data_IF_125577386467
#
_entry.id   IF_125577386467
#
_cell.length_a   1.000
_cell.length_b   1.000
_cell.length_c   1.000
_cell.angle_alpha   90.00
_cell.angle_beta   90.00
_cell.angle_gamma   90.00
#
_symmetry.space_group_name_H-M   'P 1'
#
loop_
_entity.id
_entity.type
_entity.pdbx_description
1 polymer ?
#
# COMPACT_ATOMS: atom_id res chain seq x y z
N UNK A 1 49.84 -15.28 32.35
CA UNK A 1 49.51 -13.88 32.11
C UNK A 1 50.24 -13.14 32.70
N UNK A 2 51.11 -11.92 32.48
CA UNK A 2 51.58 -11.27 33.73
C UNK A 2 50.76 -10.40 34.05
N UNK A 3 51.07 -9.39 34.51
CA UNK A 3 50.60 -7.83 34.85
C UNK A 3 51.69 -7.21 34.81
N UNK A 4 52.07 -5.94 33.82
CA UNK A 4 53.42 -5.41 33.94
C UNK A 4 52.84 -4.12 34.45
N UNK A 5 53.72 -3.49 35.34
CA UNK A 5 53.39 -1.66 35.85
C UNK A 5 53.84 -1.30 35.20
N UNK A 6 53.54 0.02 34.86
CA UNK A 6 54.10 1.39 34.45
C UNK A 6 55.66 1.46 34.56
N UNK A 7 56.29 1.15 35.44
CA UNK A 7 57.56 0.65 35.78
C UNK A 7 58.37 -0.30 35.50
N UNK A 8 57.89 -1.12 34.74
CA UNK A 8 58.28 -1.86 34.11
C UNK A 8 58.54 -3.49 34.60
N UNK A 9 57.82 -3.46 36.15
CA UNK A 9 57.75 -4.86 37.08
C UNK A 9 56.87 -5.99 36.66
N UNK A 10 57.41 -6.84 36.70
CA UNK A 10 56.15 -8.00 36.24
C UNK A 10 55.81 -8.49 37.35
N UNK A 11 54.38 -9.16 37.64
CA UNK A 11 53.91 -9.57 38.28
C UNK A 11 52.99 -10.84 38.00
N UNK A 12 53.48 -12.17 38.53
CA UNK A 12 52.01 -13.48 38.68
C UNK A 12 51.17 -12.49 39.28
N UNK A 13 49.60 -12.62 38.62
CA UNK A 13 48.35 -12.57 39.06
C UNK A 13 48.13 -13.67 40.14
N UNK A 14 47.31 -13.34 41.16
CA UNK A 14 46.76 -14.32 42.11
C UNK A 14 45.91 -15.24 41.77
N UNK A 15 46.28 -16.41 41.75
CA UNK A 15 45.41 -17.16 41.97
C UNK A 15 43.87 -16.60 42.36
N UNK A 16 43.19 -16.74 41.45
CA UNK A 16 41.51 -16.51 40.92
C UNK A 16 41.25 -15.27 40.70
N UNK A 17 42.62 -14.52 40.08
CA UNK A 17 42.04 -13.57 38.89
C UNK A 17 41.53 -13.70 37.86
N UNK A 18 40.48 -12.87 37.29
CA UNK A 18 39.38 -13.20 36.25
C UNK A 18 39.99 -11.94 35.30
N UNK A 19 40.16 -12.10 34.48
CA UNK A 19 40.27 -10.94 33.14
C UNK A 19 39.04 -11.13 32.76
N UNK A 20 37.85 -9.57 32.78
CA UNK A 20 36.89 -9.49 31.79
C UNK A 20 37.52 -8.62 30.73
N UNK A 21 37.09 -8.81 29.26
CA UNK A 21 37.34 -7.82 28.23
C UNK A 21 35.54 -7.76 28.15
N UNK A 22 35.75 -6.37 28.34
CA UNK A 22 34.29 -5.34 27.69
C UNK A 22 34.57 -4.80 26.84
N UNK A 23 34.00 -4.58 25.98
CA UNK A 23 33.75 -3.80 24.79
C UNK A 23 34.58 -4.09 23.37
N UNK A 24 34.75 -5.29 23.23
CA UNK A 24 35.69 -5.97 22.12
C UNK A 24 35.02 -5.33 20.78
N UNK A 25 35.67 -4.28 20.00
CA UNK A 25 35.05 -3.98 19.03
C UNK A 25 36.15 -4.50 17.74
N UNK A 26 35.28 -6.02 17.09
CA UNK A 26 36.02 -6.70 15.83
C UNK A 26 36.10 -6.05 14.76
N UNK A 27 36.89 -5.59 14.11
CA UNK A 27 36.85 -5.12 12.45
C UNK A 27 36.55 -6.38 11.37
N UNK A 28 36.90 -7.94 12.00
CA UNK A 28 36.66 -8.98 11.29
C UNK A 28 36.91 -9.93 12.67
N UNK A 29 35.85 -10.97 12.05
CA UNK A 29 35.37 -12.19 12.61
C UNK A 29 35.37 -13.40 11.96
N UNK A 30 36.22 -14.80 12.16
CA UNK A 30 36.21 -15.47 11.80
C UNK A 30 35.92 -16.90 11.71
N UNK A 31 35.39 -18.10 12.07
CA UNK A 31 35.31 -19.58 12.48
C UNK A 31 33.72 -19.36 12.26
N UNK A 32 33.56 -20.49 13.39
CA UNK A 32 31.70 -20.72 13.72
C UNK A 32 31.56 -19.52 14.33
N UNK A 33 30.96 -19.15 14.24
CA UNK A 33 30.36 -17.71 14.59
C UNK A 33 28.93 -18.08 15.56
N UNK A 34 28.53 -19.26 15.91
CA UNK A 34 26.94 -19.86 16.25
C UNK A 34 25.99 -19.13 15.75
N UNK A 35 24.80 -19.57 16.50
CA UNK A 35 23.60 -18.78 16.12
C UNK A 35 23.28 -17.78 17.02
N UNK A 36 23.02 -16.88 15.83
CA UNK A 36 23.07 -15.52 16.46
C UNK A 36 22.17 -14.06 15.76
N UNK A 37 21.07 -13.31 16.19
CA UNK A 37 19.72 -12.98 16.11
C UNK A 37 20.23 -11.62 15.87
N UNK A 38 20.34 -10.86 14.45
CA UNK A 38 20.11 -9.54 14.10
C UNK A 38 18.76 -9.06 14.23
N UNK A 39 18.86 -7.99 15.19
CA UNK A 39 17.41 -7.27 14.92
C UNK A 39 17.37 -6.39 13.76
N UNK A 40 15.88 -6.29 12.97
CA UNK A 40 15.58 -5.47 11.92
C UNK A 40 14.96 -4.69 12.29
N UNK A 41 14.05 -4.71 13.04
CA UNK A 41 13.15 -3.74 13.46
C UNK A 41 11.90 -3.75 12.59
N UNK A 42 11.10 -3.45 13.69
CA UNK A 42 9.11 -3.33 12.65
C UNK A 42 9.06 -1.64 12.30
N UNK A 43 8.28 -2.43 10.99
CA UNK A 43 8.12 -0.82 9.95
C UNK A 43 6.71 -1.42 9.39
N UNK A 44 6.18 -0.51 8.82
CA UNK A 44 4.88 -0.12 7.99
C UNK A 44 4.86 0.61 6.75
N UNK A 45 3.91 0.14 5.83
CA UNK A 45 3.55 0.50 4.12
C UNK A 45 2.42 0.50 4.37
N UNK A 46 2.11 2.33 4.43
CA UNK A 46 0.54 2.58 3.81
C UNK A 46 0.69 2.71 2.48
N UNK A 47 -0.81 2.08 2.55
CA UNK A 47 -1.66 1.73 1.10
C UNK A 47 -2.75 2.66 1.14
N UNK A 48 -2.07 4.05 0.71
CA UNK A 48 -3.62 5.08 0.06
C UNK A 48 -4.96 4.81 -0.61
N UNK A 49 -4.83 3.75 -1.61
CA UNK A 49 -6.00 3.18 -2.62
C UNK A 49 -6.82 3.03 -1.58
N UNK A 50 -7.13 3.06 0.00
CA UNK A 50 -8.34 2.93 0.12
C UNK A 50 -8.72 4.24 1.65
N UNK A 51 -8.35 4.96 1.42
CA UNK A 51 -8.18 6.33 2.84
C UNK A 51 -9.38 6.69 2.65
N UNK A 52 -10.15 7.48 0.80
CA UNK A 52 -11.55 7.57 1.19
C UNK A 52 -12.48 6.58 0.85
N UNK A 53 -12.33 5.18 1.31
CA UNK A 53 -13.11 4.50 0.99
C UNK A 53 -14.30 4.47 2.21
N UNK A 54 -15.85 4.15 1.71
CA UNK A 54 -16.71 4.49 2.58
C UNK A 54 -17.32 2.75 2.56
N UNK A 55 -17.49 2.04 1.28
CA UNK A 55 -18.30 1.10 1.21
C UNK A 55 -17.69 0.23 -0.04
N UNK A 56 -18.35 -1.03 -0.36
CA UNK A 56 -18.06 -1.60 -1.46
C UNK A 56 -16.61 -2.53 -1.30
N UNK A 57 -16.70 -3.30 -2.22
CA UNK A 57 -15.87 -4.75 -2.14
C UNK A 57 -14.59 -4.13 -3.12
N UNK A 58 -13.75 -4.56 -3.25
CA UNK A 58 -12.40 -4.43 -4.43
C UNK A 58 -11.60 -6.37 -4.01
N UNK A 59 -11.45 -6.70 -5.32
CA UNK A 59 -10.67 -7.91 -5.19
C UNK A 59 -9.53 -7.87 -6.12
N UNK A 60 -8.65 -8.55 -5.92
CA UNK A 60 -7.42 -8.41 -6.88
C UNK A 60 -7.16 -9.53 -6.98
N UNK A 61 -6.97 -10.22 -8.55
CA UNK A 61 -6.54 -11.80 -8.61
C UNK A 61 -5.40 -12.25 -8.49
N UNK A 62 -4.42 -11.68 -8.63
CA UNK A 62 -2.96 -11.89 -8.16
C UNK A 62 -2.16 -10.60 -7.72
N UNK A 63 -2.43 -10.31 -6.47
CA UNK A 63 -1.64 -9.38 -5.52
C UNK A 63 -0.70 -10.03 -5.11
N UNK A 64 0.70 -9.55 -5.06
CA UNK A 64 2.03 -9.93 -4.54
C UNK A 64 2.80 -9.11 -2.90
N UNK A 65 3.29 -9.74 -2.68
CA UNK A 65 4.31 -8.64 -1.75
C UNK A 65 5.90 -9.26 -1.63
N UNK A 66 6.57 -8.91 -2.05
CA UNK A 66 8.17 -9.00 -2.65
C UNK A 66 8.47 -8.65 -1.14
N UNK A 67 9.38 -9.56 -1.16
CA UNK A 67 10.74 -9.16 0.10
C UNK A 67 12.28 -9.42 -0.65
N UNK A 68 13.04 -8.41 -0.44
CA UNK A 68 14.23 -7.90 -1.65
C UNK A 68 15.63 -7.87 -0.21
N UNK A 69 16.42 -8.74 -0.11
CA UNK A 69 17.23 -9.26 0.44
C UNK A 69 18.43 -8.82 0.32
N UNK A 70 19.17 -8.16 0.99
CA UNK A 70 20.50 -7.67 0.84
C UNK A 70 21.35 -8.41 1.84
N UNK A 71 22.11 -9.53 1.51
CA UNK A 71 23.04 -9.81 3.17
C UNK A 71 25.00 -9.98 2.39
N UNK A 72 25.32 -9.48 3.43
CA UNK A 72 26.78 -9.59 3.37
C UNK A 72 27.62 -10.45 4.85
N UNK A 73 26.98 -11.05 5.35
CA UNK A 73 27.49 -12.20 6.20
C UNK A 73 27.61 -13.11 5.43
N UNK A 74 29.17 -13.51 6.04
CA UNK A 74 29.65 -14.07 5.24
C UNK A 74 29.27 -16.03 5.67
N UNK A 75 28.22 -16.05 5.71
CA UNK A 75 27.42 -17.46 6.35
C UNK A 75 25.96 -17.82 6.37
N UNK A 76 25.68 -19.13 6.28
CA UNK A 76 24.12 -18.75 6.20
C UNK A 76 22.70 -18.33 7.41
N UNK A 77 22.10 -17.51 6.48
CA UNK A 77 21.17 -16.80 7.00
C UNK A 77 19.91 -17.20 6.97
N UNK A 78 19.32 -16.66 7.71
CA UNK A 78 17.83 -17.06 7.44
C UNK A 78 16.77 -16.03 8.07
N UNK A 79 15.67 -15.71 7.39
CA UNK A 79 14.64 -14.70 7.76
C UNK A 79 13.94 -15.65 9.67
N UNK A 80 14.06 -14.47 10.47
CA UNK A 80 12.62 -14.30 11.01
C UNK A 80 11.71 -14.03 11.23
N UNK A 81 11.03 -14.12 10.98
CA UNK A 81 9.58 -13.10 11.00
C UNK A 81 8.57 -13.42 11.68
N UNK A 82 8.69 -11.87 13.06
CA UNK A 82 8.10 -12.27 13.89
C UNK A 82 6.53 -11.58 13.94
N UNK A 83 6.44 -10.68 12.89
CA UNK A 83 5.08 -9.77 12.47
C UNK A 83 5.48 -9.70 10.84
N UNK A 84 4.16 -10.40 10.50
CA UNK A 84 3.88 -9.63 8.95
C UNK A 84 2.17 -9.64 9.02
N UNK A 85 1.44 -8.60 8.44
CA UNK A 85 -0.12 -8.73 8.84
C UNK A 85 -0.27 -7.43 8.16
N UNK A 86 -1.62 -7.22 8.06
CA UNK A 86 -2.79 -6.71 6.96
C UNK A 86 -3.67 -5.79 7.94
N UNK A 87 -3.14 -4.35 7.94
CA UNK A 87 -4.24 -3.71 8.80
C UNK A 87 -5.60 -3.33 7.40
N UNK A 88 -7.06 -3.61 7.91
CA UNK A 88 -7.77 -2.78 7.10
C UNK A 88 -8.86 -1.74 7.54
N UNK A 89 -9.50 -1.04 6.40
CA UNK A 89 -9.92 0.09 6.64
C UNK A 89 -11.14 -0.34 7.83
N UNK A 90 -11.00 -1.69 8.33
CA UNK A 90 -12.44 -1.94 9.21
C UNK A 90 -11.92 -2.08 10.63
N UNK A 91 -10.44 -1.70 10.65
CA UNK A 91 -9.75 -1.54 11.59
C UNK A 91 -9.24 -3.21 12.28
N UNK A 92 -8.86 -4.30 11.10
CA UNK A 92 -8.84 -5.64 11.51
C UNK A 92 -7.31 -5.93 11.32
N UNK A 93 -6.98 -6.73 11.91
CA UNK A 93 -5.46 -7.11 11.77
C UNK A 93 -5.63 -8.42 11.45
N UNK A 94 -4.92 -8.78 10.27
CA UNK A 94 -5.34 -10.14 8.99
C UNK A 94 -3.54 -10.62 9.27
N UNK A 95 -3.56 -12.10 9.80
CA UNK A 95 -2.08 -12.07 9.62
C UNK A 95 -1.64 -12.81 8.39
N UNK A 96 -0.86 -12.39 7.56
CA UNK A 96 -0.33 -13.29 6.41
C UNK A 96 0.08 -14.72 6.75
N UNK A 97 -0.12 -15.33 6.47
CA UNK A 97 -0.31 -17.28 6.60
C UNK A 97 0.58 -17.55 5.41
N UNK A 98 1.87 -17.91 5.81
CA UNK A 98 2.49 -19.35 5.07
C UNK A 98 3.52 -19.74 5.38
N UNK A 99 3.67 -21.06 5.13
CA UNK A 99 5.09 -21.83 5.03
C UNK A 99 5.94 -20.84 5.68
N UNK A 100 6.73 -20.09 4.97
CA UNK A 100 7.87 -19.60 4.48
C UNK A 100 7.90 -18.54 5.58
N UNK A 101 6.95 -18.20 6.04
CA UNK A 101 6.48 -17.07 7.60
C UNK A 101 7.07 -18.11 8.98
N UNK A 102 6.67 -18.84 8.80
CA UNK A 102 6.94 -20.26 9.94
C UNK A 102 8.12 -20.63 9.65
N UNK A 103 8.63 -21.16 8.96
CA UNK A 103 10.26 -21.87 8.50
C UNK A 103 11.21 -20.74 8.17
N UNK A 104 10.67 -19.54 7.69
CA UNK A 104 11.37 -18.42 7.47
C UNK A 104 12.78 -18.33 5.72
N UNK A 105 12.85 -17.65 5.94
CA UNK A 105 13.77 -17.76 3.94
C UNK A 105 15.03 -17.40 3.75
N UNK A 106 15.56 -18.07 3.34
CA UNK A 106 17.06 -18.42 3.39
C UNK A 106 17.85 -17.22 2.54
N UNK A 107 18.72 -16.58 2.74
CA UNK A 107 19.48 -15.32 1.92
C UNK A 107 20.71 -16.49 2.21
N UNK A 108 20.85 -15.73 0.25
CA UNK A 108 22.31 -15.86 -0.61
C UNK A 108 23.23 -15.02 0.51
N UNK A 109 24.76 -15.49 1.06
CA UNK A 109 25.92 -15.14 1.44
C UNK A 109 26.68 -15.45 0.80
N UNK A 110 27.88 -14.13 0.98
CA UNK A 110 29.43 -14.14 0.40
C UNK A 110 29.50 -15.76 0.35
N UNK A 111 30.55 -16.06 0.04
CA UNK A 111 31.69 -16.80 0.44
C UNK A 111 33.04 -16.48 1.03
N UNK A 112 34.00 -17.00 1.67
CA UNK A 112 35.48 -16.81 2.22
C UNK A 112 36.04 -15.81 1.21
N UNK A 113 35.87 -16.60 0.25
CA UNK A 113 36.13 -15.93 -1.14
C UNK A 113 36.00 -14.29 -1.88
N UNK A 114 34.90 -14.48 -1.76
CA UNK A 114 34.11 -13.38 -1.73
C UNK A 114 33.80 -11.96 -0.79
N UNK A 115 34.77 -12.32 0.22
CA UNK A 115 34.77 -10.99 1.32
C UNK A 115 34.89 -9.72 0.84
N UNK A 116 33.77 -8.91 1.45
CA UNK A 116 33.37 -7.72 0.93
C UNK A 116 32.47 -7.60 0.25
N UNK A 117 32.05 -8.55 -0.82
CA UNK A 117 30.88 -9.04 -1.19
C UNK A 117 29.22 -9.02 -0.81
N UNK A 118 28.42 -8.55 -1.34
CA UNK A 118 27.11 -7.85 -0.41
C UNK A 118 26.38 -9.40 -1.85
N UNK A 119 25.54 -10.45 -1.24
CA UNK A 119 24.45 -11.18 -2.14
C UNK A 119 23.41 -10.78 -2.05
N UNK A 120 22.70 -10.81 -2.99
CA UNK A 120 21.03 -10.15 -3.21
C UNK A 120 20.07 -11.36 -3.45
N UNK A 121 18.60 -11.33 -3.07
CA UNK A 121 17.72 -12.25 -3.58
C UNK A 121 16.54 -11.50 -3.47
N UNK A 122 15.62 -12.13 -4.22
CA UNK A 122 14.20 -11.72 -3.78
C UNK A 122 13.46 -13.18 -3.33
N UNK A 123 12.43 -13.26 -2.11
CA UNK A 123 11.16 -13.95 -2.38
C UNK A 123 9.53 -13.00 -2.24
N UNK A 124 8.99 -13.94 -3.06
CA UNK A 124 7.41 -13.01 -3.70
C UNK A 124 6.64 -14.16 -3.09
N UNK A 125 5.98 -13.77 -1.94
CA UNK A 125 4.83 -14.08 -1.59
C UNK A 125 3.21 -14.00 -2.38
N UNK A 126 2.49 -14.83 -2.62
CA UNK A 126 1.94 -14.84 -4.14
C UNK A 126 0.63 -15.94 -3.27
N UNK A 127 -0.53 -15.80 -4.35
CA UNK A 127 -1.43 -16.47 -3.48
C UNK A 127 -1.26 -18.02 -3.47
N UNK A 128 -0.12 -18.36 -4.52
CA UNK A 128 0.07 -19.87 -4.68
C UNK A 128 0.74 -20.64 -2.94
N UNK A 129 1.28 -19.21 -2.42
CA UNK A 129 2.19 -20.23 -1.41
C UNK A 129 2.00 -19.03 0.08
N UNK A 130 0.78 -18.31 -0.35
CA UNK A 130 -0.07 -17.92 1.35
C UNK A 130 -1.32 -17.41 0.93
N UNK A 131 -2.18 -16.98 1.87
CA UNK A 131 -3.20 -16.40 2.18
C UNK A 131 -3.24 -14.68 1.54
N UNK A 132 -2.65 -14.20 0.81
CA UNK A 132 -2.27 -13.21 0.35
C UNK A 132 -3.60 -12.35 -0.10
N UNK A 133 -4.41 -13.16 -0.95
CA UNK A 133 -5.55 -12.74 -2.12
C UNK A 133 -6.51 -12.21 -1.32
N UNK A 134 -6.63 -13.24 0.23
CA UNK A 134 -7.89 -12.47 1.38
C UNK A 134 -7.23 -11.67 2.03
N UNK A 135 -5.99 -11.72 2.75
CA UNK A 135 -5.94 -10.60 3.23
C UNK A 135 -5.64 -8.77 2.52
N UNK A 136 -4.94 -9.35 1.41
CA UNK A 136 -4.95 -8.02 0.71
C UNK A 136 -6.07 -7.30 -0.36
N UNK A 137 -7.27 -8.43 -0.42
CA UNK A 137 -8.48 -7.63 -0.65
C UNK A 137 -9.88 -7.74 0.30
N UNK A 138 -9.43 -7.71 1.60
CA UNK A 138 -10.16 -7.25 3.29
C UNK A 138 -9.96 -5.59 2.96
N UNK A 139 -9.60 -4.37 1.66
CA UNK A 139 -9.39 -3.82 2.43
C UNK A 139 -8.37 -3.04 2.92
N UNK A 140 -6.97 -3.44 2.50
CA UNK A 140 -5.67 -3.09 3.26
C UNK A 140 -5.30 -1.41 3.58
N UNK A 141 -5.09 -1.23 4.58
CA UNK A 141 -4.53 0.03 4.73
C UNK A 141 -3.03 0.74 4.68
N UNK A 142 -2.27 -0.99 5.59
CA UNK A 142 -0.91 -0.79 5.57
C UNK A 142 -0.61 -2.37 5.85
N UNK A 143 0.62 -2.61 5.70
CA UNK A 143 1.10 -3.70 5.84
C UNK A 143 2.45 -3.97 6.70
N UNK A 144 2.25 -4.43 7.75
CA UNK A 144 3.02 -4.22 8.78
C UNK A 144 3.90 -5.69 9.60
N UNK A 145 5.38 -5.32 9.58
CA UNK A 145 6.29 -6.11 9.41
C UNK A 145 7.60 -6.43 10.29
N UNK A 146 7.96 -7.11 10.67
CA UNK A 146 9.07 -7.15 11.70
C UNK A 146 9.95 -8.26 11.52
N UNK A 147 11.38 -8.83 10.89
CA UNK A 147 11.90 -9.25 9.92
C UNK A 147 13.48 -9.06 10.91
N UNK A 148 14.14 -10.01 11.79
CA UNK A 148 15.25 -10.49 11.82
C UNK A 148 15.98 -11.12 10.79
N UNK A 149 16.98 -11.24 10.81
CA UNK A 149 18.18 -12.60 10.37
C UNK A 149 18.72 -13.10 11.53
N UNK A 150 18.87 -14.48 11.27
CA UNK A 150 19.10 -14.80 12.30
C UNK A 150 20.33 -16.20 11.40
N UNK A 151 21.92 -15.78 11.69
CA UNK A 151 22.74 -16.40 11.13
C UNK A 151 23.02 -17.84 12.29
N UNK A 152 23.38 -19.27 11.19
CA UNK A 152 24.08 -20.02 11.46
C UNK A 152 22.65 -20.64 11.92
N UNK A 153 21.23 -20.87 11.52
CA UNK A 153 20.11 -21.14 12.13
C UNK A 153 20.15 -22.76 12.12
N UNK A 154 20.76 -23.49 11.47
CA UNK A 154 20.68 -24.78 12.01
C UNK A 154 21.89 -25.47 12.88
N UNK A 155 22.47 -24.45 13.09
CA UNK A 155 23.88 -24.46 14.06
C UNK A 155 24.66 -25.23 13.89
N UNK A 156 24.81 -25.79 12.93
CA UNK A 156 25.86 -26.77 12.07
C UNK A 156 27.76 -25.87 12.73
N UNK A 157 28.68 -26.57 13.70
CA UNK A 157 29.41 -26.36 13.49
C UNK A 157 30.72 -26.23 12.89
N UNK A 158 30.57 -27.16 11.69
CA UNK A 158 31.07 -27.36 10.22
C UNK A 158 31.19 -26.11 9.67
N UNK A 159 30.25 -25.44 9.78
CA UNK A 159 30.35 -24.19 9.17
C UNK A 159 31.01 -23.03 9.82
N UNK A 160 32.56 -22.67 8.96
CA UNK A 160 33.03 -21.75 8.91
C UNK A 160 32.83 -20.13 8.29
N UNK A 161 32.52 -19.32 9.22
CA UNK A 161 32.29 -17.99 8.30
C UNK A 161 33.01 -16.84 8.39
N UNK A 162 32.65 -15.99 7.69
CA UNK A 162 32.94 -14.12 8.25
C UNK A 162 31.92 -13.43 8.22
N UNK A 163 32.03 -12.52 9.34
CA UNK A 163 31.56 -10.99 9.62
C UNK A 163 32.90 -9.59 9.58
N UNK A 164 32.38 -8.97 9.32
CA UNK A 164 33.34 -7.96 9.19
C UNK A 164 32.69 -6.52 9.79
N UNK A 165 33.37 -5.42 10.53
CA UNK A 165 32.41 -4.29 11.23
C UNK A 165 31.48 -4.09 10.10
N UNK A 166 31.59 -3.48 8.85
CA UNK A 166 30.99 -3.70 7.62
C UNK A 166 30.05 -4.19 7.10
N UNK A 167 29.62 -5.22 8.10
CA UNK A 167 28.44 -6.37 7.44
C UNK A 167 27.37 -6.01 7.93
N UNK A 168 26.45 -5.80 6.66
CA UNK A 168 25.36 -5.72 7.15
C UNK A 168 24.00 -6.81 6.38
N UNK A 169 22.72 -6.60 6.86
CA UNK A 169 21.87 -7.20 6.25
C UNK A 169 20.79 -6.24 6.04
N UNK A 170 19.88 -6.23 4.74
CA UNK A 170 18.63 -5.58 4.62
C UNK A 170 17.53 -6.07 3.82
N UNK A 171 16.66 -5.88 4.20
CA UNK A 171 15.01 -6.52 3.81
C UNK A 171 14.51 -5.07 3.39
N UNK A 172 13.79 -5.04 2.36
CA UNK A 172 13.01 -3.60 1.46
C UNK A 172 11.60 -4.59 1.30
N UNK A 173 10.83 -4.23 1.80
CA UNK A 173 9.58 -5.08 1.18
C UNK A 173 8.54 -4.22 0.64
N UNK A 174 7.95 -4.65 -0.49
CA UNK A 174 7.37 -3.98 -1.71
C UNK A 174 6.10 -4.58 -1.98
N UNK A 175 5.29 -4.02 -1.66
CA UNK A 175 3.89 -4.09 -2.35
C UNK A 175 2.98 -4.43 -3.73
N UNK A 176 2.71 -4.91 -4.61
CA UNK A 176 2.24 -4.40 -5.93
C UNK A 176 0.52 -5.29 -5.87
N UNK A 177 -0.18 -4.01 -6.14
CA UNK A 177 -1.68 -4.37 -6.25
C UNK A 177 -1.69 -4.24 -8.16
N UNK A 178 -1.90 -5.15 -8.77
CA UNK A 178 -2.17 -5.15 -9.90
C UNK A 178 -3.50 -4.84 -10.03
N UNK A 179 -4.09 -3.48 -10.83
CA UNK A 179 -5.62 -3.69 -11.74
C UNK A 179 -6.04 -4.47 -12.18
N UNK A 180 -6.07 -6.12 -11.67
CA UNK A 180 -6.36 -6.62 -12.37
C UNK A 180 -7.67 -7.32 -11.45
N UNK A 181 -8.69 -7.46 -11.72
CA UNK A 181 -9.41 -7.70 -10.00
C UNK A 181 -11.05 -7.32 -10.62
N UNK A 182 -12.14 -7.18 -9.63
CA UNK A 182 -13.54 -7.01 -9.57
C UNK A 182 -13.60 -5.70 -8.74
N UNK A 183 -14.51 -4.66 -8.96
CA UNK A 183 -15.10 -4.26 -8.14
C UNK A 183 -16.84 -3.92 -7.76
N UNK A 184 -17.11 -4.17 -6.62
CA UNK A 184 -18.64 -3.80 -6.66
C UNK A 184 -19.21 -2.70 -5.65
N UNK A 185 -19.77 -1.92 -5.83
CA UNK A 185 -20.07 -0.49 -5.13
C UNK A 185 -18.96 -0.36 -4.23
N UNK A 186 -17.60 -0.47 -5.20
CA UNK A 186 -16.49 0.36 -4.18
C UNK A 186 -16.57 2.08 -4.33
N UNK A 187 -17.57 2.57 -3.06
CA UNK A 187 -17.72 3.95 -3.13
C UNK A 187 -16.26 4.39 -2.22
N UNK A 188 -15.53 6.10 -2.88
CA UNK A 188 -15.08 6.72 -2.07
C UNK A 188 -15.48 8.27 -2.24
N UNK A 189 -15.14 9.12 -1.04
CA UNK A 189 -16.02 10.47 -0.74
C UNK A 189 -14.82 11.06 -0.58
N UNK A 190 -14.70 12.02 -1.63
CA UNK A 190 -14.15 13.49 -1.20
C UNK A 190 -14.76 14.94 -0.94
N UNK A 191 -14.22 15.58 0.21
CA UNK A 191 -15.03 16.58 -0.48
C UNK A 191 -13.73 18.09 -0.61
N UNK A 192 -14.59 18.87 -1.99
CA UNK A 192 -14.03 20.26 -2.24
C UNK A 192 -14.69 21.50 -1.53
N UNK A 193 -13.43 22.65 -1.26
CA UNK A 193 -14.41 23.58 -0.75
C UNK A 193 -14.87 24.29 -2.42
N UNK A 194 -15.83 25.19 -2.21
CA UNK A 194 -16.94 25.65 -3.01
C UNK A 194 -17.00 27.05 -2.82
N UNK A 195 -16.90 27.94 -3.96
CA UNK A 195 -17.83 29.52 -3.56
C UNK A 195 -18.46 29.84 -4.62
N UNK A 196 -19.64 30.11 -4.17
CA UNK A 196 -20.39 30.54 -5.44
C UNK A 196 -20.81 31.87 -5.21
N UNK A 197 -20.14 32.90 -3.87
CA UNK A 197 -20.74 34.07 -3.44
C UNK A 197 -20.42 34.87 -4.91
N UNK A 198 -19.73 34.47 -5.93
CA UNK A 198 -19.45 35.44 -7.38
C UNK A 198 -20.58 35.47 -8.00
N UNK A 199 -21.77 34.12 -8.25
CA UNK A 199 -22.81 34.06 -8.97
C UNK A 199 -23.97 35.14 -8.44
N UNK A 200 -23.81 36.54 -8.65
CA UNK A 200 -25.04 36.86 -7.65
C UNK A 200 -25.66 37.14 -9.18
N UNK A 201 -26.90 37.40 -9.52
CA UNK A 201 -28.06 37.29 -10.49
C UNK A 201 -28.30 35.99 -11.68
N UNK A 202 -27.96 34.90 -11.38
CA UNK A 202 -28.23 33.82 -11.74
C UNK A 202 -28.95 33.29 -11.25
N UNK A 203 -30.63 33.24 -12.44
CA UNK A 203 -31.86 32.74 -11.85
C UNK A 203 -31.92 31.18 -12.47
N UNK A 204 -30.90 30.60 -13.18
CA UNK A 204 -31.43 29.26 -13.15
C UNK A 204 -29.48 28.51 -13.44
N UNK A 205 -29.36 27.60 -13.59
CA UNK A 205 -28.14 27.06 -14.12
C UNK A 205 -28.06 25.63 -14.61
N UNK A 206 -27.99 25.23 -15.58
CA UNK A 206 -28.20 23.51 -17.00
C UNK A 206 -26.57 23.24 -16.63
N UNK A 207 -26.43 21.94 -16.29
CA UNK A 207 -25.60 21.22 -15.83
C UNK A 207 -25.24 20.36 -17.21
N UNK A 208 -24.32 20.32 -18.35
CA UNK A 208 -24.36 19.45 -19.02
C UNK A 208 -22.90 18.49 -18.74
N UNK A 209 -22.98 17.50 -18.33
CA UNK A 209 -21.64 16.01 -18.55
C UNK A 209 -21.63 15.74 -19.43
N UNK A 210 -20.41 15.40 -20.11
CA UNK A 210 -20.14 14.53 -21.31
C UNK A 210 -19.02 13.65 -20.67
N UNK A 211 -19.39 12.63 -20.39
CA UNK A 211 -18.42 11.35 -20.13
C UNK A 211 -17.88 10.40 -21.13
N UNK A 212 -16.60 9.91 -21.39
CA UNK A 212 -15.92 8.78 -21.99
C UNK A 212 -15.28 8.34 -21.20
N UNK A 213 -15.40 6.61 -21.64
CA UNK A 213 -14.74 5.83 -20.66
C UNK A 213 -14.27 4.68 -21.49
N UNK A 214 -13.30 4.76 -22.11
CA UNK A 214 -12.28 3.42 -21.69
C UNK A 214 -11.70 2.35 -20.60
N UNK A 215 -12.10 2.34 -19.82
CA UNK A 215 -11.97 1.33 -18.53
C UNK A 215 -12.99 0.77 -18.08
N UNK A 216 -13.16 -0.76 -17.47
CA UNK A 216 -13.57 -1.52 -17.95
C UNK A 216 -14.63 -1.18 -16.29
N UNK A 217 -14.61 -0.47 -16.15
CA UNK A 217 -15.39 0.08 -14.30
C UNK A 217 -16.02 1.34 -14.94
N UNK A 218 -17.49 1.07 -14.66
CA UNK A 218 -18.21 2.02 -14.78
C UNK A 218 -18.73 3.30 -13.47
N UNK A 219 -18.75 4.77 -13.56
CA UNK A 219 -18.62 5.58 -12.50
C UNK A 219 -20.63 5.80 -12.21
N UNK A 220 -20.87 5.62 -10.76
CA UNK A 220 -21.91 6.82 -10.39
C UNK A 220 -21.34 7.92 -9.38
N UNK A 221 -21.80 8.70 -9.47
CA UNK A 221 -21.81 9.62 -8.46
C UNK A 221 -22.84 10.56 -7.82
N UNK A 222 -22.32 11.01 -6.83
CA UNK A 222 -23.62 11.82 -6.46
C UNK A 222 -22.53 12.77 -5.28
N UNK A 223 -23.33 14.09 -5.59
CA UNK A 223 -22.66 15.25 -4.54
C UNK A 223 -23.63 15.84 -3.56
N UNK A 224 -23.18 16.36 -2.34
CA UNK A 224 -23.71 17.04 -1.24
C UNK A 224 -23.18 18.35 -1.22
N UNK A 225 -24.22 19.73 -1.11
CA UNK A 225 -23.81 21.06 -0.67
C UNK A 225 -23.39 21.06 0.51
N UNK A 226 -22.65 21.61 1.08
CA UNK A 226 -22.30 21.80 2.36
C UNK A 226 -22.51 23.21 2.85
N UNK A 227 -23.25 23.44 4.05
CA UNK A 227 -22.60 24.87 4.36
C UNK A 227 -21.04 24.71 5.29
N UNK A 228 -20.42 26.26 5.95
CA UNK A 228 -19.72 26.30 6.86
C UNK A 228 -19.43 25.13 8.15
N UNK A 229 -20.55 24.63 8.23
CA UNK A 229 -20.63 23.95 9.17
C UNK A 229 -20.63 22.42 9.05
N UNK A 230 -20.35 22.10 8.21
CA UNK A 230 -20.73 20.87 7.31
C UNK A 230 -22.50 20.02 7.15
N UNK A 231 -23.56 21.27 7.32
CA UNK A 231 -24.69 20.69 7.11
C UNK A 231 -24.66 20.80 5.83
N UNK A 232 -25.60 19.91 5.07
CA UNK A 232 -26.15 19.56 4.14
C UNK A 232 -27.67 20.39 3.84
N UNK A 233 -27.00 20.76 2.79
CA UNK A 233 -28.09 22.26 2.24
C UNK A 233 -29.16 21.81 0.97
N UNK A 234 -28.41 20.92 -0.05
CA UNK A 234 -29.12 20.07 -1.00
C UNK A 234 -27.82 19.56 -1.60
N UNK A 235 -28.80 18.57 -2.47
CA UNK A 235 -28.11 17.49 -3.01
C UNK A 235 -27.92 17.84 -4.82
N UNK A 236 -26.48 17.53 -5.09
CA UNK A 236 -26.09 17.03 -6.43
C UNK A 236 -27.09 16.37 -7.56
N UNK A 237 -27.10 15.58 -7.22
CA UNK A 237 -28.06 14.11 -8.43
C UNK A 237 -29.21 13.89 -7.17
N UNK A 238 -30.91 14.03 -7.32
CA UNK A 238 -31.59 13.61 -7.02
C UNK A 238 -31.53 12.05 -6.23
N UNK A 239 -31.33 11.65 -6.98
CA UNK A 239 -31.23 9.56 -6.70
C UNK A 239 -29.41 9.61 -7.41
N UNK A 240 -28.67 8.75 -6.82
CA UNK A 240 -27.22 8.21 -7.11
C UNK A 240 -27.47 7.56 -8.70
N UNK A 241 -26.63 8.44 -9.55
CA UNK A 241 -27.26 7.45 -11.01
C UNK A 241 -25.67 7.02 -11.88
N UNK A 242 -25.45 6.33 -12.21
CA UNK A 242 -24.25 6.41 -12.87
C UNK A 242 -24.14 6.72 -14.16
N UNK A 243 -23.22 7.92 -13.95
CA UNK A 243 -23.08 8.64 -15.08
C UNK A 243 -22.33 8.20 -16.37
N UNK A 244 -21.66 7.02 -16.48
CA UNK A 244 -20.96 6.34 -17.12
C UNK A 244 -20.60 5.47 -17.11
N UNK A 245 -21.57 4.14 -18.14
CA UNK A 245 -20.90 2.79 -18.03
C UNK A 245 -19.15 2.72 -18.20
N UNK A 246 -18.82 1.32 -17.70
CA UNK A 246 -18.17 0.51 -18.06
C UNK A 246 -17.73 0.04 -19.39
N UNK A 247 -16.45 0.10 -19.63
CA UNK A 247 -15.74 -0.52 -21.43
C UNK A 247 -16.19 -1.53 -21.37
N UNK A 248 -16.95 -2.43 -22.29
CA UNK A 248 -17.29 -4.05 -22.66
C UNK A 248 -15.83 -4.56 -22.82
N UNK A 249 -16.14 -5.78 -21.78
CA UNK A 249 -14.61 -6.71 -21.66
C UNK A 249 -14.91 -7.49 -22.47
N UNK A 250 -13.53 -8.10 -23.01
CA UNK A 250 -13.31 -9.71 -23.69
C UNK A 250 -13.55 -10.62 -22.77
N UNK A 251 -13.29 -12.03 -22.78
CA UNK A 251 -13.01 -13.20 -22.28
C UNK A 251 -12.25 -13.16 -20.98
N UNK A 252 -10.97 -12.36 -21.61
CA UNK A 252 -9.66 -12.12 -20.94
C UNK A 252 -9.92 -11.16 -20.04
N UNK A 253 -10.93 -10.13 -19.86
CA UNK A 253 -11.08 -9.13 -18.98
C UNK A 253 -10.33 -7.88 -19.86
N UNK A 254 -10.13 -7.96 -20.42
CA UNK A 254 -10.01 -6.66 -21.35
C UNK A 254 -10.75 -5.81 -21.93
N UNK A 255 -10.71 -4.54 -22.33
CA UNK A 255 -11.56 -3.87 -22.68
C UNK A 255 -11.42 -4.00 -24.07
N UNK A 256 -12.88 -3.56 -24.86
CA UNK A 256 -12.90 -3.99 -26.29
C UNK A 256 -13.31 -2.73 -27.25
N UNK A 257 -13.82 -1.59 -26.27
CA UNK A 257 -14.21 0.01 -26.98
C UNK A 257 -14.67 0.78 -25.70
N UNK A 258 -15.11 1.75 -26.17
CA UNK A 258 -15.29 3.18 -25.07
C UNK A 258 -16.68 3.37 -25.06
N UNK A 259 -17.40 3.67 -23.91
CA UNK A 259 -18.74 3.87 -23.74
C UNK A 259 -18.23 5.10 -23.27
N UNK A 260 -19.30 5.98 -23.89
CA UNK A 260 -20.14 7.32 -24.02
C UNK A 260 -21.29 7.83 -23.41
N UNK A 261 -21.58 8.81 -22.80
CA UNK A 261 -23.01 9.04 -21.79
C UNK A 261 -22.50 10.76 -22.04
N UNK A 262 -23.91 11.14 -22.02
CA UNK A 262 -24.07 12.68 -21.87
C UNK A 262 -25.43 12.83 -20.42
N UNK A 263 -25.11 13.28 -19.69
CA UNK A 263 -26.34 13.95 -19.02
C UNK A 263 -26.79 15.23 -18.92
N UNK A 264 -27.34 15.91 -18.61
CA UNK A 264 -28.34 16.87 -18.48
C UNK A 264 -28.96 16.94 -16.76
N UNK A 265 -28.37 17.63 -16.42
CA UNK A 265 -29.18 18.71 -14.74
C UNK A 265 -29.38 19.90 -14.72
N UNK A 266 -30.63 20.12 -14.72
CA UNK A 266 -31.02 21.59 -14.75
C UNK A 266 -31.60 21.85 -12.98
N UNK A 267 -30.57 22.95 -13.05
CA UNK A 267 -30.80 23.12 -10.74
C UNK A 267 -32.16 24.48 -11.58
N UNK A 268 -33.39 24.43 -10.84
CA UNK A 268 -34.17 25.12 -11.23
C UNK A 268 -33.49 26.63 -10.32
N UNK A 269 -34.29 27.80 -10.35
CA UNK A 269 -34.01 28.94 -9.11
C UNK A 269 -33.95 28.99 -7.62
N UNK A 270 -35.04 28.19 -7.37
CA UNK A 270 -35.25 27.80 -5.99
C UNK A 270 -33.76 26.82 -5.44
N UNK A 271 -33.40 25.49 -6.58
CA UNK A 271 -32.60 24.87 -5.95
C UNK A 271 -31.41 25.66 -6.04
N UNK A 272 -30.92 26.73 -6.68
CA UNK A 272 -29.88 27.53 -6.86
C UNK A 272 -29.37 28.12 -5.79
N UNK A 273 -30.59 28.75 -5.33
CA UNK A 273 -30.80 29.29 -4.16
C UNK A 273 -30.18 28.56 -2.75
N UNK A 274 -31.18 27.98 -2.67
CA UNK A 274 -30.49 26.75 -1.88
C UNK A 274 -28.75 26.40 -1.73
N UNK A 275 -28.31 26.29 -2.36
CA UNK A 275 -27.26 26.24 -2.79
C UNK A 275 -25.76 27.14 -2.62
N UNK A 276 -26.24 28.56 -3.01
CA UNK A 276 -25.54 29.93 -2.59
C UNK A 276 -24.81 29.38 -1.29
N UNK A 277 -25.84 29.28 -0.55
CA UNK A 277 -24.71 29.75 0.75
C UNK A 277 -23.55 28.08 1.22
N UNK A 278 -23.57 27.49 0.18
CA UNK A 278 -22.61 26.37 0.60
C UNK A 278 -20.87 26.89 0.38
N UNK A 279 -20.24 26.40 1.52
CA UNK A 279 -19.03 26.43 1.08
C UNK A 279 -17.87 25.06 0.84
N UNK A 280 -18.81 24.16 0.97
CA UNK A 280 -17.76 22.68 0.42
C UNK A 280 -18.97 22.06 -0.82
N UNK A 281 -18.56 21.19 -1.40
CA UNK A 281 -19.10 19.83 -1.98
C UNK A 281 -18.30 18.75 -1.64
N UNK A 282 -19.22 17.89 -0.96
CA UNK A 282 -18.77 16.43 -0.82
C UNK A 282 -19.52 15.75 -1.63
N UNK A 283 -18.46 15.15 -2.74
CA UNK A 283 -18.46 14.24 -3.57
C UNK A 283 -18.28 12.60 -3.55
N UNK A 284 -19.16 11.79 -3.86
CA UNK A 284 -19.44 10.63 -3.82
C UNK A 284 -19.20 9.78 -5.32
N UNK A 285 -18.23 9.06 -5.07
CA UNK A 285 -17.41 8.56 -6.95
C UNK A 285 -18.02 6.69 -6.31
N UNK A 286 -18.92 5.97 -6.88
CA UNK A 286 -19.21 4.83 -6.74
C UNK A 286 -18.43 4.31 -7.95
N UNK A 287 -17.75 3.14 -7.86
CA UNK A 287 -17.13 2.41 -8.90
C UNK A 287 -17.76 1.19 -9.31
N UNK A 288 -17.89 0.49 -10.07
CA UNK A 288 -18.52 -0.85 -10.71
C UNK A 288 -17.62 -1.49 -11.75
N UNK A 289 -17.17 -2.46 -11.91
CA UNK A 289 -16.67 -3.27 -12.78
C UNK A 289 -17.61 -4.32 -13.46
N UNK A 290 -17.29 -3.35 -15.26
CA UNK A 290 -18.28 -3.72 -16.57
C UNK A 290 -19.33 -5.03 -15.88
N UNK A 291 -19.22 -6.39 -15.52
CA UNK A 291 -19.70 -7.49 -15.11
C UNK A 291 -20.22 -7.49 -13.57
N UNK A 292 -20.30 -6.59 -13.20
CA UNK A 292 -21.00 -6.25 -11.78
C UNK A 292 -20.04 -7.33 -11.09
N UNK A 293 -18.71 -7.65 -10.93
CA UNK A 293 -17.88 -8.80 -9.98
C UNK A 293 -17.93 -10.40 -11.07
N UNK A 294 -18.48 -10.67 -11.94
CA UNK A 294 -18.63 -11.76 -12.35
C UNK A 294 -17.83 -12.08 -12.66
N UNK A 295 -16.54 -11.29 -13.52
CA UNK A 295 -15.43 -11.42 -13.79
C UNK A 295 -14.29 -10.39 -13.84
N UNK A 296 -13.03 -10.92 -13.25
CA UNK A 296 -12.14 -9.68 -12.93
C UNK A 296 -11.44 -8.83 -14.35
N UNK A 297 -11.40 -7.77 -14.30
CA UNK A 297 -11.36 -7.14 -15.66
C UNK A 297 -9.79 -6.32 -15.01
N UNK A 298 -9.03 -6.08 -16.64
CA UNK A 298 -8.04 -5.32 -16.42
C UNK A 298 -7.93 -3.92 -16.78
N UNK A 299 -7.31 -3.30 -15.87
CA UNK A 299 -7.12 -1.67 -16.03
C UNK A 299 -5.93 -1.13 -16.60
N UNK A 300 -5.77 -1.53 -18.05
CA UNK A 300 -4.55 -0.63 -18.60
C UNK A 300 -3.42 0.63 -18.57
N UNK A 301 -2.93 0.97 -18.93
CA UNK A 301 -2.36 2.34 -18.79
C UNK A 301 -2.45 3.16 -19.56
N UNK A 302 -2.91 2.78 -20.92
CA UNK A 302 -2.99 3.25 -22.03
C UNK A 302 -4.76 3.40 -22.18
N UNK A 303 -5.45 3.27 -20.76
CA UNK A 303 -6.96 3.52 -20.75
C UNK A 303 -7.39 5.16 -20.39
N UNK A 304 -8.23 5.80 -20.76
CA UNK A 304 -8.47 7.48 -19.78
C UNK A 304 -10.05 6.98 -19.70
N UNK A 305 -10.18 7.91 -18.18
CA UNK A 305 -11.86 8.26 -18.30
C UNK A 305 -11.38 9.75 -18.66
N UNK A 306 -12.68 10.52 -19.41
CA UNK A 306 -12.77 11.89 -19.93
C UNK A 306 -14.24 12.46 -19.30
N UNK A 307 -14.25 13.10 -18.38
CA UNK A 307 -15.19 14.01 -17.28
C UNK A 307 -15.26 14.83 -17.75
N UNK A 308 -16.55 15.51 -19.02
CA UNK A 308 -16.64 17.00 -18.88
C UNK A 308 -17.14 17.30 -18.52
N UNK A 309 -17.59 18.50 -17.37
CA UNK A 309 -18.10 19.47 -17.25
C UNK A 309 -18.60 20.71 -17.88
N UNK A 310 -20.16 21.54 -18.43
CA UNK A 310 -20.27 22.68 -18.90
C UNK A 310 -21.45 22.86 -17.91
N UNK A 311 -21.81 24.57 -18.02
CA UNK A 311 -22.98 24.96 -17.42
C UNK A 311 -23.38 26.04 -18.30
N UNK A 312 -24.48 26.29 -18.50
CA UNK A 312 -25.36 27.26 -18.63
C UNK A 312 -25.99 27.96 -17.70
N UNK A 313 -25.79 29.34 -17.27
CA UNK A 313 -25.97 30.02 -16.60
C UNK A 313 -27.06 30.83 -17.24
N UNK A 314 -28.38 31.06 -16.65
CA UNK A 314 -29.36 32.21 -17.02
C UNK A 314 -29.80 33.10 -15.80
N UNK A 315 -29.91 33.98 -16.81
CA UNK A 315 -30.61 35.27 -16.01
C UNK A 315 -32.28 35.61 -16.56
N UNK A 316 -33.15 35.82 -16.21
CA UNK A 316 -34.15 36.37 -16.77
C UNK A 316 -34.60 38.24 -16.30
N UNK A 317 -34.20 38.36 -17.49
CA UNK A 317 -34.86 40.02 -17.33
C UNK A 317 -36.49 40.09 -16.45
N UNK A 318 -36.35 40.76 -15.22
CA UNK A 318 -37.49 40.90 -15.15
C UNK A 318 -38.14 42.10 -15.51
N UNK A 319 -39.36 41.83 -16.64
CA UNK A 319 -40.13 43.28 -17.24
C UNK A 319 -41.14 43.78 -16.48
#
# INVERSE_FOLDING_TARGET
>A
YHAEATDGQTFDPPQNTVLLFQNLAFAYAEGYLGKERYVGGRDTIEIDFFDNWIQGDVWFEDPVITFQFENSFGLPTRSEINVFQILTVEEDVLPLESDFVIDGIDFPYPTLEEMGQVKTSSFIFNKDNSNIREVLGAGPIAVDYDINALTNPDEDPTIRGFITDSSYYRVQVFVDLPLHGSAIDFTVLDTFDLNLDEFTGVDYAEFKLVADNGMPVAIGVQGYFLDEYGQVLDSLLTTEERIIRGAPVSVDGLPTATEKAVTYRDFSGEAFTRIMPAKKLALTATFYTTTDGQQSVKILADQEVRVRLGAILGVSDDN
#
